data_IF_987131408847
#
_entry.id   IF_987131408847
#
_cell.length_a   1.000
_cell.length_b   1.000
_cell.length_c   1.000
_cell.angle_alpha   90.00
_cell.angle_beta   90.00
_cell.angle_gamma   90.00
#
_symmetry.space_group_name_H-M   'P 1'
#
loop_
_entity.id
_entity.type
_entity.pdbx_description
1 polymer ?
#
# COMPACT_ATOMS: atom_id res chain seq x y z
N UNK A 1 -46.06 56.69 48.70
CA UNK A 1 -46.23 55.49 47.56
C UNK A 1 -44.75 55.42 46.91
N UNK A 2 -44.08 54.66 47.02
CA UNK A 2 -42.45 54.91 46.48
C UNK A 2 -42.47 53.64 45.92
N UNK A 3 -42.59 54.07 44.36
CA UNK A 3 -42.15 53.18 43.47
C UNK A 3 -40.85 52.94 43.04
N UNK A 4 -40.20 51.65 43.27
CA UNK A 4 -39.04 50.57 43.32
C UNK A 4 -38.81 50.24 41.65
N UNK A 5 -37.55 50.74 41.06
CA UNK A 5 -37.14 50.19 40.00
C UNK A 5 -36.50 48.73 39.39
N UNK A 6 -37.26 48.04 38.83
CA UNK A 6 -36.73 46.70 38.89
C UNK A 6 -35.70 47.03 37.51
N UNK A 7 -34.49 46.31 38.36
CA UNK A 7 -33.29 46.46 37.19
C UNK A 7 -33.20 44.88 36.55
N UNK A 8 -33.35 45.11 35.30
CA UNK A 8 -33.24 43.82 34.56
C UNK A 8 -32.01 43.13 34.41
N UNK A 9 -31.82 41.89 34.85
CA UNK A 9 -30.44 41.16 34.41
C UNK A 9 -30.27 40.77 32.78
N UNK A 10 -29.88 41.22 31.97
CA UNK A 10 -29.23 41.01 31.08
C UNK A 10 -28.16 39.48 30.58
N UNK A 11 -28.94 38.31 31.01
CA UNK A 11 -27.38 37.21 30.55
C UNK A 11 -26.78 37.67 29.25
N UNK A 12 -25.37 37.67 29.89
CA UNK A 12 -24.31 37.62 28.54
C UNK A 12 -24.12 36.39 28.23
N UNK A 13 -24.22 36.05 27.35
CA UNK A 13 -23.77 34.46 26.29
C UNK A 13 -22.66 34.65 25.90
N UNK A 14 -21.30 34.15 26.63
CA UNK A 14 -20.33 34.17 26.26
C UNK A 14 -20.17 32.90 25.25
N UNK A 15 -20.46 33.01 23.93
CA UNK A 15 -19.94 32.24 23.27
C UNK A 15 -18.47 31.64 23.36
N UNK A 16 -18.32 30.52 23.44
CA UNK A 16 -17.09 30.50 23.29
C UNK A 16 -16.26 29.95 21.79
N UNK A 17 -15.87 30.22 21.56
CA UNK A 17 -14.92 29.50 20.22
C UNK A 17 -14.28 28.73 20.56
N UNK A 18 -14.72 27.26 20.24
CA UNK A 18 -13.83 26.31 20.40
C UNK A 18 -12.98 26.47 19.18
N UNK A 19 -11.96 26.61 19.34
CA UNK A 19 -10.53 26.48 18.63
C UNK A 19 -10.31 25.34 18.47
N UNK A 20 -10.63 24.30 17.00
CA UNK A 20 -10.16 22.98 16.54
C UNK A 20 -8.75 22.67 17.31
N UNK A 21 -8.15 22.41 17.71
CA UNK A 21 -6.39 21.67 18.31
C UNK A 21 -6.01 21.56 16.87
N UNK A 22 -5.21 22.49 16.66
CA UNK A 22 -4.15 21.89 15.25
C UNK A 22 -4.06 20.77 14.99
N UNK A 23 -4.15 20.17 13.70
CA UNK A 23 -4.43 18.66 13.59
C UNK A 23 -3.03 18.17 13.39
N UNK A 24 -2.61 17.36 14.23
CA UNK A 24 -1.10 16.50 14.75
C UNK A 24 -0.88 16.07 13.28
N UNK A 25 0.45 15.84 12.96
CA UNK A 25 1.20 15.19 12.06
C UNK A 25 0.37 14.07 11.68
N UNK A 26 0.58 14.18 9.96
CA UNK A 26 -0.24 13.12 9.26
C UNK A 26 0.34 12.56 8.45
N UNK A 27 0.11 11.02 8.48
CA UNK A 27 0.46 10.18 7.22
C UNK A 27 -0.16 10.37 5.57
N UNK A 28 0.98 10.68 4.84
CA UNK A 28 0.39 10.69 3.58
C UNK A 28 0.63 9.55 2.41
N UNK A 29 -0.56 9.26 2.08
CA UNK A 29 -0.63 8.47 1.00
C UNK A 29 -1.12 8.55 -0.67
N UNK A 30 -0.59 8.25 -1.34
CA UNK A 30 -0.54 8.60 -2.83
C UNK A 30 -0.44 7.35 -3.41
N UNK A 31 -1.82 7.10 -4.27
CA UNK A 31 -1.84 6.17 -5.37
C UNK A 31 -0.83 6.37 -6.55
N UNK A 32 -0.44 5.55 -7.55
CA UNK A 32 0.33 5.70 -8.40
C UNK A 32 -0.27 4.74 -9.94
N UNK A 33 -1.33 5.27 -10.43
CA UNK A 33 -2.08 4.94 -11.06
C UNK A 33 -1.82 5.10 -12.51
N UNK A 34 -2.66 4.84 -13.49
CA UNK A 34 -2.41 5.07 -15.16
C UNK A 34 -3.02 6.13 -15.56
N UNK A 35 -4.09 7.09 -14.87
CA UNK A 35 -4.27 8.43 -15.70
C UNK A 35 -4.68 8.90 -13.97
N UNK A 36 -4.57 9.71 -14.55
CA UNK A 36 -4.50 11.24 -12.81
C UNK A 36 -5.94 11.54 -13.14
N UNK A 37 -6.24 11.34 -11.77
CA UNK A 37 -7.46 11.48 -10.52
C UNK A 37 -8.47 10.14 -11.00
N UNK A 38 -8.39 9.15 -11.68
CA UNK A 38 -8.62 8.11 -12.13
C UNK A 38 -8.16 6.74 -10.91
N UNK A 39 -9.38 5.99 -10.45
CA UNK A 39 -8.51 4.43 -10.32
C UNK A 39 -9.18 3.79 -11.52
N UNK A 40 -8.20 3.11 -11.77
CA UNK A 40 -8.06 2.05 -13.65
C UNK A 40 -7.43 1.09 -12.92
N UNK A 41 -7.72 -0.05 -14.11
CA UNK A 41 -8.16 -1.23 -14.33
C UNK A 41 -6.51 -2.28 -13.77
N UNK A 42 -5.31 -1.32 -13.84
CA UNK A 42 -4.27 -1.52 -13.50
C UNK A 42 -3.35 -0.99 -11.95
N UNK A 43 -4.28 -0.09 -11.42
CA UNK A 43 -3.76 0.74 -10.25
C UNK A 43 -3.69 -0.16 -9.08
N UNK A 44 -2.81 -0.11 -8.65
CA UNK A 44 -2.48 -0.69 -6.86
C UNK A 44 -0.73 -0.29 -6.27
N UNK A 45 -0.20 0.24 -7.07
CA UNK A 45 0.59 1.20 -6.51
C UNK A 45 0.49 2.38 -5.39
N UNK A 46 0.46 2.41 -4.04
CA UNK A 46 0.49 3.22 -3.16
C UNK A 46 1.99 3.76 -2.87
N UNK A 47 2.53 5.09 -2.62
CA UNK A 47 3.66 5.27 -1.45
C UNK A 47 2.79 5.91 -0.68
N UNK A 48 3.49 5.38 0.62
CA UNK A 48 3.04 6.12 2.34
C UNK A 48 3.88 6.73 2.51
N UNK A 49 3.68 8.02 3.53
CA UNK A 49 5.23 8.90 3.85
C UNK A 49 4.59 9.45 5.33
N UNK A 50 5.43 8.66 6.07
CA UNK A 50 5.22 8.88 7.32
C UNK A 50 5.71 10.54 7.65
N UNK A 51 5.20 11.20 9.11
CA UNK A 51 6.00 11.92 9.38
C UNK A 51 7.24 12.54 9.30
N UNK A 52 8.14 11.67 9.57
CA UNK A 52 9.09 11.08 10.08
C UNK A 52 10.54 11.54 8.35
N UNK A 53 9.43 11.04 7.26
CA UNK A 53 10.26 11.33 6.01
C UNK A 53 10.34 9.65 5.57
N UNK A 54 9.80 8.93 6.51
CA UNK A 54 10.29 7.97 5.49
C UNK A 54 9.22 7.44 4.86
N UNK A 55 9.85 6.72 3.21
CA UNK A 55 8.60 6.59 2.51
C UNK A 55 8.78 4.94 2.39
N UNK A 56 7.60 4.57 2.25
CA UNK A 56 7.22 3.34 1.55
C UNK A 56 6.37 2.98 0.34
N UNK A 57 6.90 2.09 -0.62
CA UNK A 57 6.38 2.07 -1.98
C UNK A 57 5.76 0.51 -1.73
N UNK A 58 4.10 0.31 -1.80
CA UNK A 58 3.39 -0.98 -1.64
C UNK A 58 3.19 -0.94 -2.93
N UNK A 59 3.77 -2.33 -3.70
CA UNK A 59 2.91 -2.96 -4.82
C UNK A 59 3.10 -1.81 -5.97
N UNK A 60 4.35 -1.90 -6.72
CA UNK A 60 4.74 -1.19 -7.32
C UNK A 60 3.73 -1.37 -9.02
N UNK A 61 3.82 -2.46 -9.02
CA UNK A 61 2.79 -3.34 -10.02
C UNK A 61 3.12 -2.19 -11.72
N UNK A 62 2.55 -2.82 -12.58
CA UNK A 62 2.08 -2.35 -13.42
C UNK A 62 2.02 -0.57 -13.91
N UNK A 63 1.82 -0.11 -13.03
CA UNK A 63 0.95 1.66 -13.16
C UNK A 63 2.32 2.55 -13.15
N UNK A 64 3.28 1.86 -13.25
CA UNK A 64 4.42 2.85 -12.98
C UNK A 64 4.99 2.94 -14.41
N UNK A 65 6.21 3.97 -14.46
CA UNK A 65 6.96 3.98 -15.79
C UNK A 65 8.80 2.91 -15.45
N UNK A 66 8.63 2.46 -14.20
CA UNK A 66 9.94 1.84 -13.84
C UNK A 66 10.82 2.60 -12.27
N UNK A 67 11.97 2.57 -12.59
CA UNK A 67 13.03 2.88 -11.29
C UNK A 67 12.92 4.82 -11.73
N UNK A 68 12.82 5.35 -13.15
CA UNK A 68 13.02 6.69 -13.62
C UNK A 68 11.30 7.47 -13.67
N UNK A 69 10.51 6.79 -13.05
CA UNK A 69 9.20 7.37 -12.81
C UNK A 69 9.41 8.63 -11.76
N UNK A 70 9.20 10.00 -12.21
CA UNK A 70 9.18 11.10 -11.11
C UNK A 70 7.98 11.02 -10.50
N UNK A 71 7.07 10.40 -10.67
CA UNK A 71 5.84 10.48 -9.43
C UNK A 71 6.33 9.79 -7.68
N UNK A 72 7.77 9.26 -7.97
CA UNK A 72 8.62 8.23 -7.01
C UNK A 72 8.92 9.30 -5.77
N UNK A 73 9.59 10.22 -6.42
CA UNK A 73 10.21 10.71 -5.43
C UNK A 73 11.45 9.81 -4.91
N UNK A 74 11.83 10.07 -3.37
CA UNK A 74 12.36 8.97 -2.68
C UNK A 74 11.54 8.33 -2.03
N UNK A 75 12.54 6.88 -2.49
CA UNK A 75 11.69 5.72 -1.72
C UNK A 75 12.65 4.61 -1.04
N UNK A 76 11.78 4.80 0.70
CA UNK A 76 13.31 3.91 0.87
C UNK A 76 13.17 2.72 1.34
N UNK A 77 11.98 2.09 1.45
CA UNK A 77 11.09 0.91 1.55
C UNK A 77 10.65 0.15 0.32
N UNK A 78 10.46 -1.03 -0.56
CA UNK A 78 9.38 -1.10 -1.08
C UNK A 78 9.05 -2.93 -0.92
N UNK A 79 7.51 -3.08 -0.44
CA UNK A 79 6.93 -3.89 -0.19
C UNK A 79 6.00 -4.59 -1.56
N UNK A 80 6.22 -6.34 -1.50
CA UNK A 80 5.61 -6.78 -2.56
C UNK A 80 4.78 -7.84 -1.83
N UNK A 81 3.63 -7.79 -1.95
CA UNK A 81 2.67 -8.54 -1.03
C UNK A 81 2.45 -9.77 -1.70
N UNK A 82 2.82 -10.29 -3.03
CA UNK A 82 2.84 -11.52 -4.02
C UNK A 82 3.95 -11.20 -5.10
N UNK A 83 4.07 -12.64 -5.65
CA UNK A 83 4.53 -13.25 -6.87
C UNK A 83 3.88 -12.50 -8.21
N UNK A 84 2.52 -12.01 -8.17
CA UNK A 84 2.18 -12.02 -9.07
C UNK A 84 2.50 -10.87 -10.05
N UNK A 85 2.89 -11.17 -11.78
CA UNK A 85 3.26 -9.94 -12.23
C UNK A 85 2.77 -8.50 -12.13
N UNK A 86 1.74 -8.62 -12.11
CA UNK A 86 1.02 -6.97 -11.77
C UNK A 86 1.31 -6.82 -10.36
N UNK A 87 1.57 -7.55 -9.81
CA UNK A 87 2.33 -6.66 -8.22
C UNK A 87 3.58 -6.42 -8.58
N UNK A 88 4.59 -7.51 -9.02
CA UNK A 88 5.82 -7.58 -9.31
C UNK A 88 6.53 -6.71 -10.54
N UNK A 89 5.31 -6.11 -11.11
CA UNK A 89 5.06 -5.28 -12.46
C UNK A 89 6.85 -5.95 -13.38
N UNK A 90 5.91 -7.38 -14.04
CA UNK A 90 7.11 -7.65 -15.59
C UNK A 90 6.41 -6.88 -16.58
N UNK A 91 5.31 -6.28 -16.31
CA UNK A 91 5.18 -5.43 -17.26
C UNK A 91 4.96 -3.42 -16.68
N UNK A 92 5.17 -2.72 -17.15
CA UNK A 92 5.17 -1.47 -17.04
C UNK A 92 4.50 -0.31 -17.74
N UNK A 93 4.10 0.74 -17.26
CA UNK A 93 3.49 1.84 -18.70
C UNK A 93 4.47 2.38 -19.40
N UNK A 94 4.03 2.44 -20.44
CA UNK A 94 4.85 2.86 -21.64
C UNK A 94 4.94 4.74 -21.86
N UNK A 95 3.64 5.16 -21.30
CA UNK A 95 3.79 6.66 -20.25
C UNK A 95 2.79 6.64 -20.03
N UNK A 96 2.52 8.35 -18.58
CA UNK A 96 1.52 8.36 -18.20
C UNK A 96 0.25 8.84 -19.31
N UNK A 97 -0.88 8.36 -18.53
CA UNK A 97 -2.48 8.41 -19.69
C UNK A 97 -2.38 7.77 -20.95
N UNK A 98 -1.06 6.76 -20.92
CA UNK A 98 -1.13 6.06 -22.50
C UNK A 98 -2.32 4.66 -22.66
N UNK A 99 -2.83 4.87 -23.49
CA UNK A 99 -4.34 3.72 -23.64
C UNK A 99 -5.36 4.57 -23.04
N UNK A 100 -6.48 3.51 -22.51
CA UNK A 100 -7.32 3.81 -21.60
C UNK A 100 -7.49 3.40 -20.41
N UNK A 101 -8.17 3.86 -19.35
CA UNK A 101 -8.37 3.79 -17.79
C UNK A 101 -8.62 1.90 -17.53
N UNK A 102 -9.18 1.47 -18.69
CA UNK A 102 -9.83 0.06 -19.11
C UNK A 102 -8.52 -0.68 -19.34
N UNK A 103 -7.73 -0.08 -20.51
CA UNK A 103 -6.55 -0.81 -21.26
C UNK A 103 -5.72 0.03 -21.11
N UNK A 104 -5.20 0.52 -20.13
CA UNK A 104 -3.54 0.56 -20.40
C UNK A 104 -2.63 0.42 -21.26
N UNK A 105 -1.94 1.19 -21.69
CA UNK A 105 -0.70 0.50 -23.04
C UNK A 105 0.52 0.39 -21.62
N UNK A 106 0.91 -0.95 -22.14
CA UNK A 106 1.92 -1.34 -21.23
C UNK A 106 3.26 -2.09 -22.03
N UNK A 107 4.10 -2.29 -21.94
CA UNK A 107 5.66 -2.74 -22.16
C UNK A 107 6.10 -3.67 -21.33
N UNK A 108 6.82 -4.39 -21.74
CA UNK A 108 7.34 -5.61 -20.98
C UNK A 108 8.44 -5.45 -19.94
N UNK A 109 9.12 -5.32 -19.01
CA UNK A 109 9.87 -4.99 -18.11
C UNK A 109 10.59 -6.39 -18.27
N UNK A 110 10.07 -7.38 -18.10
CA UNK A 110 11.39 -8.50 -18.19
C UNK A 110 12.51 -8.88 -19.16
N UNK A 111 13.64 -9.19 -18.74
CA UNK A 111 13.79 -10.61 -17.85
C UNK A 111 13.73 -9.56 -16.13
N UNK A 112 13.78 -8.45 -15.78
CA UNK A 112 13.62 -7.65 -14.85
C UNK A 112 11.74 -7.29 -14.69
N UNK A 113 11.80 -6.49 -13.12
CA UNK A 113 10.47 -5.97 -12.61
C UNK A 113 10.40 -4.34 -12.55
N UNK A 114 9.95 -3.66 -12.61
CA UNK A 114 9.29 -2.67 -11.97
C UNK A 114 9.41 -2.49 -10.60
N UNK A 115 9.33 -3.29 -9.31
CA UNK A 115 9.77 -3.48 -8.57
C UNK A 115 11.07 -3.59 -7.90
N UNK A 116 11.96 -4.07 -8.94
CA UNK A 116 13.48 -4.06 -8.81
C UNK A 116 14.53 -2.74 -9.24
N UNK A 117 13.57 -2.39 -10.51
CA UNK A 117 14.15 -1.53 -11.14
C UNK A 117 14.35 -0.10 -10.23
N UNK A 118 13.16 -0.33 -9.77
CA UNK A 118 12.90 1.19 -8.41
C UNK A 118 13.85 0.62 -7.30
N UNK A 119 14.10 -0.08 -6.56
CA UNK A 119 14.89 -0.77 -5.61
C UNK A 119 16.14 -0.35 -5.85
N UNK A 120 16.54 -0.26 -7.19
CA UNK A 120 18.00 -0.34 -7.73
C UNK A 120 18.10 0.99 -8.05
N UNK A 121 17.00 1.73 -8.56
CA UNK A 121 17.35 3.01 -8.84
C UNK A 121 17.57 3.98 -7.59
N UNK A 122 16.53 3.85 -6.28
CA UNK A 122 16.15 4.20 -5.29
C UNK A 122 17.07 4.16 -3.87
N UNK A 123 17.83 3.08 -3.91
CA UNK A 123 18.60 2.21 -3.09
C UNK A 123 17.98 1.87 -1.89
N UNK A 124 16.80 1.62 -2.32
CA UNK A 124 15.58 0.96 -1.43
C UNK A 124 15.65 -0.63 -0.75
N UNK A 125 15.37 -0.48 0.36
CA UNK A 125 15.19 -1.79 1.36
C UNK A 125 13.87 -2.76 0.37
N UNK A 126 14.21 -4.08 0.24
CA UNK A 126 13.42 -5.28 -0.72
C UNK A 126 12.80 -5.62 1.00
N UNK A 127 11.11 -5.07 1.38
CA UNK A 127 10.34 -6.11 2.94
C UNK A 127 9.62 -6.88 2.32
N UNK A 128 9.78 -8.18 1.87
CA UNK A 128 8.62 -8.99 1.80
C UNK A 128 9.48 -10.52 2.31
N UNK A 129 8.57 -11.11 1.83
CA UNK A 129 8.67 -12.55 2.07
C UNK A 129 10.05 -13.29 1.56
N UNK A 130 10.81 -13.75 2.46
CA UNK A 130 12.32 -14.07 1.74
C UNK A 130 12.27 -14.55 0.64
N UNK A 131 12.34 -15.76 -0.19
CA UNK A 131 12.25 -15.88 -1.23
C UNK A 131 11.92 -15.09 -2.42
N UNK A 132 10.91 -14.03 -2.52
CA UNK A 132 10.58 -12.96 -2.92
C UNK A 132 11.80 -11.74 -2.99
N UNK A 133 12.29 -11.92 -1.71
CA UNK A 133 13.87 -10.69 -1.58
C UNK A 133 14.97 -11.16 -2.13
N UNK A 134 14.52 -12.36 -1.80
CA UNK A 134 16.06 -12.99 -2.88
C UNK A 134 16.00 -13.02 -4.28
N UNK A 135 14.79 -13.20 -4.89
CA UNK A 135 14.58 -13.58 -6.14
C UNK A 135 14.70 -12.25 -6.95
N UNK A 136 14.54 -11.15 -6.39
CA UNK A 136 14.26 -9.30 -6.79
C UNK A 136 15.65 -9.19 -6.55
N UNK A 137 16.46 -9.58 -5.49
CA UNK A 137 17.81 -9.16 -5.12
C UNK A 137 18.50 -9.47 -6.42
N UNK A 138 18.21 -10.77 -6.83
CA UNK A 138 19.44 -11.31 -7.73
C UNK A 138 19.28 -10.24 -9.39
N UNK A 139 17.44 -9.56 -9.31
CA UNK A 139 17.06 -8.59 -10.78
C UNK A 139 17.82 -7.66 -10.41
N UNK A 140 17.72 -7.10 -8.90
CA UNK A 140 18.54 -5.73 -8.51
C UNK A 140 20.45 -5.53 -9.29
N UNK A 141 20.65 -7.14 -8.43
CA UNK A 141 22.26 -7.26 -8.60
C UNK A 141 22.11 -7.22 -10.83
N UNK A 142 21.61 -7.74 -10.87
CA UNK A 142 21.81 -7.83 -12.90
C UNK A 142 21.48 -6.26 -12.92
N UNK A 143 21.13 -5.26 -12.35
CA UNK A 143 20.78 -4.15 -12.85
C UNK A 143 22.27 -3.45 -12.38
N UNK A 144 22.60 -3.47 -10.92
CA UNK A 144 23.82 -2.81 -10.48
C UNK A 144 25.24 -3.11 -10.78
N UNK A 145 25.37 -4.36 -10.97
CA UNK A 145 26.25 -5.33 -11.48
C UNK A 145 27.51 -5.65 -10.24
N UNK A 146 26.60 -5.39 -9.43
CA UNK A 146 26.84 -6.23 -7.49
C UNK A 146 25.82 -7.12 -6.80
N UNK A 147 26.59 -7.65 -5.84
CA UNK A 147 25.43 -8.36 -5.24
C UNK A 147 24.84 -7.78 -4.48
N UNK A 148 23.49 -7.85 -3.77
CA UNK A 148 22.41 -7.38 -2.89
C UNK A 148 22.67 -7.76 -1.76
N UNK A 149 22.76 -6.84 -0.64
CA UNK A 149 23.18 -6.98 0.22
C UNK A 149 22.44 -7.24 1.43
N UNK A 150 22.40 -8.09 2.64
CA UNK A 150 21.41 -7.73 3.74
C UNK A 150 21.44 -6.17 4.13
N UNK A 151 20.60 -5.85 4.19
CA UNK A 151 20.32 -4.25 4.82
C UNK A 151 20.82 -3.85 5.88
N UNK A 152 21.62 -2.94 5.98
CA UNK A 152 22.15 -3.06 7.82
C UNK A 152 21.23 -2.56 8.49
N UNK A 153 21.07 -3.09 9.81
CA UNK A 153 20.69 -3.29 11.37
C UNK A 153 21.71 -2.48 12.61
N UNK A 154 20.55 -2.03 12.85
CA UNK A 154 20.86 -1.11 14.01
C UNK A 154 21.38 -2.14 15.05
N UNK A 155 21.84 -1.71 16.45
CA UNK A 155 22.35 -2.69 17.71
C UNK A 155 21.19 -3.11 18.30
N UNK A 156 19.80 -2.90 18.02
CA UNK A 156 18.52 -3.30 17.99
C UNK A 156 18.09 -4.93 17.03
N UNK A 157 18.52 -5.05 16.42
CA UNK A 157 19.03 -6.35 15.50
C UNK A 157 17.77 -6.32 14.46
N UNK A 158 16.78 -5.51 14.50
CA UNK A 158 15.69 -5.17 13.61
C UNK A 158 15.45 -3.84 12.96
N UNK A 159 15.80 -2.87 13.41
CA UNK A 159 16.26 -1.28 12.89
C UNK A 159 16.84 -1.21 11.98
N UNK A 160 16.31 -0.09 10.92
CA UNK A 160 16.83 0.10 9.89
C UNK A 160 16.99 1.25 9.84
N UNK A 161 18.15 2.18 9.53
CA UNK A 161 18.39 3.62 9.38
C UNK A 161 18.50 3.89 7.88
N UNK A 162 17.17 4.94 7.36
CA UNK A 162 17.22 5.53 5.89
C UNK A 162 17.49 6.88 5.81
N UNK A 163 18.34 7.16 4.25
CA UNK A 163 17.76 6.53 3.24
C UNK A 163 19.16 5.36 3.57
N UNK A 164 19.18 4.26 2.83
CA UNK A 164 20.02 3.22 2.73
C UNK A 164 21.23 4.10 1.69
N UNK A 165 22.75 2.93 1.48
CA UNK A 165 23.59 3.73 0.65
C UNK A 165 23.52 2.67 -0.06
N UNK A 166 22.95 2.19 -0.22
CA UNK A 166 22.75 0.68 -1.85
C UNK A 166 21.40 0.06 -1.28
N UNK A 167 20.78 -0.30 -2.02
CA UNK A 167 19.73 -1.35 -2.56
C UNK A 167 20.61 -2.70 -1.72
N UNK A 168 18.79 -3.06 -0.60
CA UNK A 168 19.11 -3.98 -0.02
C UNK A 168 18.15 -5.01 0.63
N UNK A 169 18.54 -5.99 0.87
CA UNK A 169 17.65 -7.32 1.67
C UNK A 169 16.83 -7.23 3.03
N UNK A 170 16.10 -6.70 3.33
CA UNK A 170 14.87 -7.01 4.55
C UNK A 170 13.88 -7.97 4.55
N UNK A 171 13.69 -9.09 3.91
CA UNK A 171 13.26 -9.93 3.76
C UNK A 171 12.92 -10.61 5.25
N UNK A 172 11.58 -11.20 5.00
CA UNK A 172 10.94 -12.25 6.23
C UNK A 172 10.12 -12.95 6.35
N UNK A 173 9.88 -13.96 7.53
CA UNK A 173 8.73 -14.82 7.14
C UNK A 173 7.39 -14.11 7.66
N UNK A 174 6.29 -14.52 7.36
CA UNK A 174 5.22 -14.14 7.72
C UNK A 174 4.76 -13.80 9.84
N UNK A 175 4.49 -12.87 10.22
CA UNK A 175 4.90 -12.18 11.36
C UNK A 175 6.06 -11.51 11.99
N UNK A 176 6.85 -11.71 11.03
CA UNK A 176 8.11 -10.79 11.19
C UNK A 176 7.91 -9.53 11.04
N UNK A 177 8.65 -8.81 11.55
CA UNK A 177 8.62 -7.06 11.83
C UNK A 177 9.95 -6.75 11.65
N UNK A 178 10.12 -5.45 10.92
CA UNK A 178 11.10 -4.38 10.69
C UNK A 178 10.39 -3.13 10.89
N UNK A 179 11.86 -2.56 11.43
CA UNK A 179 11.30 -1.03 11.99
C UNK A 179 12.74 -0.11 11.20
N UNK A 180 11.95 0.87 10.27
CA UNK A 180 12.98 1.75 9.47
C UNK A 180 12.61 3.14 9.80
N UNK A 181 13.78 3.90 10.33
CA UNK A 181 13.59 5.34 10.52
C UNK A 181 14.76 6.22 9.79
N UNK A 182 14.77 7.58 10.28
CA UNK A 182 15.65 8.33 9.76
C UNK A 182 16.32 8.27 11.17
N UNK A 183 17.61 8.98 10.69
CA UNK A 183 19.02 9.04 11.55
C UNK A 183 18.45 9.75 12.94
N UNK A 184 17.34 10.92 12.68
CA UNK A 184 17.43 11.90 14.36
C UNK A 184 15.89 11.59 14.74
N UNK A 185 15.63 9.94 13.91
CA UNK A 185 13.83 10.17 14.47
C UNK A 185 13.83 8.84 15.77
N UNK A 186 13.14 10.02 16.74
CA UNK A 186 13.24 8.75 18.06
C UNK A 186 12.30 7.40 17.49
N UNK A 187 11.68 7.42 17.01
CA UNK A 187 10.95 6.43 16.36
C UNK A 187 10.84 5.71 14.92
N UNK A 188 10.72 4.91 14.11
CA UNK A 188 10.27 4.19 12.90
C UNK A 188 9.37 3.49 12.69
N UNK A 189 8.98 3.51 11.23
CA UNK A 189 7.61 3.23 10.49
C UNK A 189 7.90 1.12 11.14
N UNK A 190 7.19 0.78 11.47
CA UNK A 190 7.20 -0.64 11.70
C UNK A 190 6.08 -1.17 11.05
N UNK A 191 7.05 -2.29 10.10
CA UNK A 191 6.24 -3.20 9.05
C UNK A 191 6.27 -4.55 9.32
N UNK A 192 4.98 -5.10 9.67
CA UNK A 192 4.87 -6.49 9.76
C UNK A 192 4.21 -7.30 8.66
N UNK A 193 5.02 -8.46 8.20
CA UNK A 193 4.33 -9.21 7.00
C UNK A 193 2.98 -10.16 7.94
N UNK A 194 1.91 -10.35 7.05
CA UNK A 194 0.85 -10.85 7.70
C UNK A 194 0.12 -11.88 6.37
N UNK A 195 -0.74 -13.18 7.29
CA UNK A 195 -0.71 -14.15 5.60
C UNK A 195 -1.91 -13.28 5.03
N UNK A 196 -1.94 -13.58 3.89
CA UNK A 196 -3.25 -13.64 2.98
C UNK A 196 -2.97 -15.07 2.26
N UNK A 197 -4.24 -15.25 1.79
CA UNK A 197 -4.85 -16.26 1.17
C UNK A 197 -5.44 -16.43 -0.33
N UNK A 198 -4.01 -16.41 -1.67
CA UNK A 198 -4.03 -16.17 -2.18
C UNK A 198 -2.52 -17.25 -3.28
N UNK A 199 -2.24 -17.50 -4.39
CA UNK A 199 -1.35 -17.75 -5.08
C UNK A 199 -0.45 -17.03 -5.42
N UNK A 200 0.97 -17.37 -4.83
CA UNK A 200 1.98 -16.38 -5.20
C UNK A 200 3.79 -16.85 -6.49
N UNK A 201 2.97 -17.56 -7.44
CA UNK A 201 3.46 -17.73 -8.84
C UNK A 201 3.97 -16.73 -9.36
N UNK A 202 5.86 -17.05 -9.54
CA UNK A 202 6.38 -16.26 -10.54
C UNK A 202 5.86 -16.35 -11.63
N UNK A 203 5.63 -15.48 -13.20
CA UNK A 203 5.30 -15.28 -14.08
C UNK A 203 6.15 -15.85 -15.06
N UNK A 204 5.75 -16.71 -15.82
CA UNK A 204 6.76 -17.34 -16.72
C UNK A 204 7.94 -16.42 -18.03
N UNK A 205 7.41 -15.57 -17.76
CA UNK A 205 8.29 -14.12 -18.93
C UNK A 205 9.72 -13.84 -17.48
N UNK A 206 9.70 -13.94 -16.27
CA UNK A 206 10.63 -13.69 -15.95
C UNK A 206 11.39 -14.54 -15.25
N UNK A 207 11.23 -16.08 -16.09
CA UNK A 207 12.02 -17.50 -15.62
C UNK A 207 13.17 -17.52 -16.73
N UNK A 208 14.19 -17.95 -16.27
CA UNK A 208 15.24 -18.08 -16.91
C UNK A 208 14.80 -19.13 -18.20
N UNK A 209 15.28 -19.52 -19.48
CA UNK A 209 14.99 -20.87 -20.36
C UNK A 209 15.32 -22.11 -19.17
N UNK A 210 15.98 -22.28 -18.54
CA UNK A 210 16.02 -23.41 -18.00
C UNK A 210 15.48 -23.42 -17.00
N UNK A 211 14.83 -22.65 -16.51
CA UNK A 211 13.67 -23.05 -15.35
C UNK A 211 12.58 -22.89 -16.29
N UNK A 212 12.57 -22.42 -17.15
CA UNK A 212 10.79 -22.81 -17.93
C UNK A 212 10.87 -23.96 -18.72
N UNK A 213 12.31 -24.53 -19.20
CA UNK A 213 11.92 -25.72 -19.62
C UNK A 213 11.56 -26.92 -18.07
N UNK A 214 12.17 -26.80 -16.99
CA UNK A 214 11.95 -27.84 -15.75
C UNK A 214 10.70 -27.31 -15.47
N UNK A 215 9.59 -26.65 -15.93
CA UNK A 215 8.01 -26.45 -15.28
C UNK A 215 7.25 -26.58 -16.50
N UNK A 216 7.68 -26.32 -18.10
CA UNK A 216 7.27 -26.75 -19.30
C UNK A 216 6.48 -28.14 -19.11
N UNK A 217 6.88 -29.04 -18.79
CA UNK A 217 6.50 -30.58 -19.77
C UNK A 217 5.37 -30.62 -18.70
N UNK A 218 5.28 -30.50 -17.27
CA UNK A 218 4.41 -30.76 -16.24
C UNK A 218 3.56 -29.78 -15.99
N UNK A 219 3.08 -28.53 -16.91
CA UNK A 219 3.10 -27.16 -16.50
C UNK A 219 2.45 -26.75 -14.97
N UNK A 220 4.11 -26.89 -14.65
CA UNK A 220 4.08 -26.38 -13.41
C UNK A 220 4.41 -25.17 -13.07
N UNK A 221 4.52 -24.26 -11.91
CA UNK A 221 4.45 -22.98 -11.41
C UNK A 221 5.69 -22.89 -10.56
N UNK A 222 6.12 -21.45 -10.06
CA UNK A 222 7.12 -21.32 -9.47
C UNK A 222 6.73 -20.37 -8.26
N UNK A 223 6.30 -21.11 -7.11
CA UNK A 223 5.95 -20.13 -6.59
C UNK A 223 7.25 -19.74 -5.37
N UNK A 224 7.31 -18.06 -5.14
CA UNK A 224 8.24 -16.66 -4.47
C UNK A 224 7.86 -17.31 -3.06
N UNK A 225 7.23 -18.40 -2.34
CA UNK A 225 6.85 -18.07 -0.95
C UNK A 225 5.67 -17.99 -0.63
N UNK A 226 4.87 -17.85 0.48
CA UNK A 226 3.74 -17.68 0.68
C UNK A 226 2.95 -15.96 0.42
N UNK A 227 1.98 -16.21 -0.32
CA UNK A 227 1.47 -14.40 -0.47
C UNK A 227 1.18 -13.92 0.98
N UNK A 228 1.14 -12.50 1.29
CA UNK A 228 1.52 -11.74 2.35
C UNK A 228 0.35 -10.51 2.09
N UNK A 229 0.24 -9.98 3.16
CA UNK A 229 -0.52 -8.68 3.32
C UNK A 229 0.83 -7.84 4.21
N UNK A 230 0.66 -6.45 4.71
CA UNK A 230 1.22 -6.07 5.77
C UNK A 230 0.46 -5.35 7.11
N UNK A 231 0.73 -5.30 7.62
CA UNK A 231 0.24 -4.22 8.72
C UNK A 231 1.59 -3.31 9.15
N UNK A 232 1.12 -2.17 8.81
CA UNK A 232 2.37 -1.15 9.07
C UNK A 232 1.85 0.02 10.09
N UNK A 233 2.68 0.47 10.86
CA UNK A 233 2.73 1.63 11.73
C UNK A 233 3.23 2.63 11.95
N UNK A 234 2.73 3.22 11.68
CA UNK A 234 3.26 4.92 11.77
C UNK A 234 3.39 5.48 13.11
N UNK A 235 4.19 6.53 12.52
CA UNK A 235 4.87 7.15 13.73
C UNK A 235 4.05 8.17 14.43
N UNK A 236 2.86 8.61 13.67
CA UNK A 236 1.49 9.33 14.18
C UNK A 236 0.75 8.47 15.02
N UNK A 237 0.97 6.99 15.15
CA UNK A 237 -0.23 6.24 15.73
C UNK A 237 -1.03 5.39 14.34
N UNK A 238 -1.50 5.96 13.46
CA UNK A 238 -1.89 5.55 12.16
C UNK A 238 -1.26 3.96 12.03
N UNK A 239 -2.07 2.49 11.95
CA UNK A 239 -1.91 1.03 12.11
C UNK A 239 -2.77 0.96 10.52
N UNK A 240 -1.59 0.45 9.70
CA UNK A 240 -2.82 0.57 7.87
C UNK A 240 -2.46 -0.83 7.79
N UNK A 241 -3.74 -1.20 7.91
CA UNK A 241 -3.78 -3.04 6.88
C UNK A 241 -3.68 -3.07 5.12
N UNK A 242 -2.72 -3.70 4.94
CA UNK A 242 -2.93 -3.34 3.58
C UNK A 242 -3.02 -4.95 3.00
N UNK A 243 -4.08 -5.16 2.60
CA UNK A 243 -4.61 -6.76 2.42
C UNK A 243 -3.74 -7.51 1.63
N UNK A 244 -2.90 -7.05 0.29
CA UNK A 244 -2.56 -7.84 -1.14
C UNK A 244 -3.56 -7.95 -1.60
N UNK A 245 -3.46 -9.16 -2.42
CA UNK A 245 -4.58 -9.78 -2.89
C UNK A 245 -4.65 -11.16 -1.95
N UNK A 246 -6.00 -11.59 -1.83
CA UNK A 246 -6.32 -12.62 -0.41
C UNK A 246 -7.77 -12.50 -0.27
N UNK A 247 -8.13 -14.17 0.03
CA UNK A 247 -9.23 -14.58 -0.27
C UNK A 247 -9.46 -13.99 1.45
N UNK A 248 -10.72 -14.41 1.75
CA UNK A 248 -10.90 -14.32 3.55
C UNK A 248 -10.59 -15.75 4.22
N UNK A 249 -10.17 -15.37 5.05
CA UNK A 249 -9.25 -16.08 6.30
C UNK A 249 -9.37 -15.72 7.54
N UNK A 250 -8.92 -17.35 8.37
CA UNK A 250 -9.05 -16.79 10.08
C UNK A 250 -7.88 -15.84 10.42
N UNK A 251 -6.76 -15.48 9.78
CA UNK A 251 -5.89 -14.70 10.56
C UNK A 251 -6.22 -13.01 10.58
N UNK A 252 -7.27 -13.04 9.30
CA UNK A 252 -7.49 -11.32 9.22
C UNK A 252 -8.03 -11.47 10.95
N UNK A 253 -9.14 -12.40 11.09
CA UNK A 253 -9.76 -11.78 12.76
C UNK A 253 -8.53 -11.90 13.94
N UNK A 254 -7.93 -13.43 14.04
CA UNK A 254 -7.06 -13.26 15.07
C UNK A 254 -5.58 -12.63 15.05
N UNK A 255 -5.40 -12.16 13.79
CA UNK A 255 -3.91 -11.36 13.69
C UNK A 255 -3.60 -10.22 13.24
N UNK A 256 -4.63 -10.06 12.19
CA UNK A 256 -4.45 -8.56 12.18
C UNK A 256 -5.67 -7.58 12.97
N UNK A 257 -7.32 -7.97 13.40
CA UNK A 257 -7.88 -7.15 13.59
C UNK A 257 -7.94 -7.31 15.45
N UNK A 258 -7.29 -8.75 15.88
CA UNK A 258 -7.30 -8.68 17.28
C UNK A 258 -5.81 -8.48 17.69
N UNK A 259 -4.79 -8.75 17.47
CA UNK A 259 -3.71 -8.36 17.59
C UNK A 259 -3.15 -7.09 17.74
N UNK A 260 -3.01 -6.91 16.26
CA UNK A 260 -2.76 -5.94 15.31
C UNK A 260 -3.54 -4.57 15.27
N UNK A 261 -4.30 -4.40 15.73
CA UNK A 261 -5.80 -3.49 15.73
C UNK A 261 -5.24 -2.42 14.70
N UNK A 262 -5.56 -3.22 13.13
CA UNK A 262 -5.53 -1.44 12.57
C UNK A 262 -6.60 -0.64 12.07
N UNK A 263 -6.18 0.61 12.22
CA UNK A 263 -7.48 1.83 12.11
C UNK A 263 -7.68 2.54 10.90
N UNK A 264 -7.23 1.87 9.79
CA UNK A 264 -7.66 2.28 8.51
C UNK A 264 -6.58 0.90 7.68
N UNK A 265 -7.73 0.97 6.51
CA UNK A 265 -6.77 -0.22 5.43
C UNK A 265 -7.04 -0.43 4.15
N UNK A 266 -6.10 -0.62 3.13
CA UNK A 266 -6.28 -0.96 1.64
C UNK A 266 -6.58 -1.99 1.33
N UNK A 267 -8.00 -2.28 0.88
CA UNK A 267 -8.36 -3.63 0.57
C UNK A 267 -8.41 -3.56 -1.02
N UNK A 268 -7.29 -4.82 -1.87
CA UNK A 268 -7.34 -5.07 -3.00
C UNK A 268 -9.05 -6.02 -3.32
N UNK A 269 -9.33 -5.42 -4.54
CA UNK A 269 -10.58 -5.88 -5.23
C UNK A 269 -10.03 -7.06 -6.31
N UNK A 270 -9.30 -8.12 -5.88
CA UNK A 270 -8.88 -8.79 -7.27
C UNK A 270 -9.34 -9.63 -7.64
N UNK A 271 -10.33 -10.17 -8.48
CA UNK A 271 -12.01 -10.12 -8.81
C UNK A 271 -11.88 -11.86 -8.51
N UNK A 272 -10.64 -12.55 -8.50
CA UNK A 272 -10.39 -14.22 -8.14
C UNK A 272 -10.38 -14.10 -6.83
N UNK A 273 -9.98 -13.38 -6.00
CA UNK A 273 -9.76 -14.03 -4.29
C UNK A 273 -10.83 -13.17 -3.71
N UNK A 274 -11.63 -11.83 -3.81
CA UNK A 274 -13.02 -12.02 -3.16
C UNK A 274 -13.95 -11.41 -3.70
N UNK A 275 -14.88 -11.57 -3.12
CA UNK A 275 -16.22 -11.51 -3.15
C UNK A 275 -16.84 -9.39 -3.01
N UNK A 276 -18.10 -9.57 -3.27
CA UNK A 276 -18.44 -8.09 -2.55
C UNK A 276 -18.66 -8.11 -1.52
N UNK A 277 -19.48 -9.25 -1.23
CA UNK A 277 -19.92 -9.60 0.31
C UNK A 277 -18.62 -9.60 1.33
N UNK A 278 -18.00 -10.85 0.82
CA UNK A 278 -16.70 -10.94 1.60
C UNK A 278 -16.05 -9.45 2.04
N UNK A 279 -15.47 -8.98 1.29
CA UNK A 279 -14.83 -7.34 1.09
C UNK A 279 -16.03 -6.51 2.07
N UNK A 280 -16.48 -6.39 2.26
CA UNK A 280 -17.41 -5.59 2.85
C UNK A 280 -18.11 -6.31 4.63
N UNK A 281 -17.86 -7.30 4.70
CA UNK A 281 -17.70 -8.20 5.57
C UNK A 281 -16.33 -8.21 6.46
N UNK A 282 -15.34 -8.29 5.77
CA UNK A 282 -14.23 -7.76 5.85
C UNK A 282 -13.78 -6.59 6.52
N UNK A 283 -14.31 -5.58 5.94
CA UNK A 283 -14.41 -4.12 5.81
C UNK A 283 -14.83 -3.95 7.43
N UNK A 284 -16.36 -4.44 7.75
CA UNK A 284 -17.03 -4.04 8.59
C UNK A 284 -17.58 -4.95 9.91
N UNK A 285 -17.23 -5.98 9.67
CA UNK A 285 -17.17 -6.83 11.05
C UNK A 285 -16.11 -7.47 11.11
N UNK A 286 -15.04 -7.61 10.80
CA UNK A 286 -13.87 -8.02 10.70
C UNK A 286 -12.85 -7.56 11.38
N UNK A 287 -12.50 -6.29 10.58
CA UNK A 287 -10.81 -5.03 10.34
C UNK A 287 -12.31 -3.74 11.32
N UNK A 288 -12.57 -3.49 11.23
CA UNK A 288 -13.68 -2.53 11.54
C UNK A 288 -13.21 -0.85 11.83
N UNK A 289 -12.14 -0.66 10.05
CA UNK A 289 -10.98 0.67 10.63
C UNK A 289 -11.61 1.65 10.40
N UNK A 290 -11.57 2.88 10.49
CA UNK A 290 -12.51 4.26 10.25
C UNK A 290 -12.54 4.85 9.08
N UNK A 291 -11.11 4.35 8.11
CA UNK A 291 -11.22 4.06 6.72
C UNK A 291 -11.30 3.40 5.80
N UNK A 292 -11.61 2.64 4.86
CA UNK A 292 -10.91 1.92 3.74
C UNK A 292 -10.83 2.73 2.51
N UNK A 293 -9.75 2.07 2.03
CA UNK A 293 -9.54 2.76 0.69
C UNK A 293 -9.17 0.99 -0.45
N UNK A 294 -10.10 1.87 -1.11
CA UNK A 294 -10.14 0.82 -2.45
C UNK A 294 -9.26 0.71 -3.53
N UNK A 295 -8.30 -0.45 -3.82
CA UNK A 295 -7.46 -0.61 -4.57
C UNK A 295 -7.73 -1.56 -5.48
N UNK A 296 -7.05 -1.86 -6.88
CA UNK A 296 -6.54 -3.19 -7.72
C UNK A 296 -8.23 -3.63 -8.08
N UNK A 297 -8.59 -2.82 -8.44
CA UNK A 297 -10.43 -3.25 -9.01
C UNK A 297 -10.57 -4.05 -10.50
N UNK A 298 -9.15 -4.39 -10.99
CA UNK A 298 -9.35 -4.90 -12.53
C UNK A 298 -10.30 -4.26 -13.19
N UNK A 299 -11.11 -2.92 -13.00
CA UNK A 299 -11.53 -2.39 -13.77
C UNK A 299 -11.53 -1.28 -14.40
N UNK A 300 -11.93 -0.16 -14.93
CA UNK A 300 -12.03 1.07 -14.89
C UNK A 300 -13.08 1.60 -13.54
N UNK A 301 -12.80 1.66 -12.72
CA UNK A 301 -13.46 1.37 -10.98
C UNK A 301 -14.32 3.12 -11.49
N UNK A 302 -13.33 4.12 -11.33
CA UNK A 302 -13.98 5.21 -11.49
C UNK A 302 -14.16 6.29 -12.88
N UNK A 303 -14.30 7.14 -12.37
CA UNK A 303 -15.29 8.17 -13.85
C UNK A 303 -15.07 9.51 -13.30
N UNK A 304 -14.28 10.87 -13.63
CA UNK A 304 -14.12 12.06 -12.80
C UNK A 304 -14.30 11.89 -11.67
N UNK A 305 -13.22 11.24 -10.75
CA UNK A 305 -13.37 10.64 -9.55
C UNK A 305 -13.76 9.93 -8.21
N UNK A 306 -15.26 9.66 -9.14
CA UNK A 306 -16.18 8.69 -8.80
C UNK A 306 -16.18 7.65 -8.95
N UNK A 307 -17.12 6.91 -7.93
CA UNK A 307 -17.12 5.74 -8.60
C UNK A 307 -17.96 5.21 -9.70
N UNK A 308 -17.59 4.18 -10.58
CA UNK A 308 -18.06 4.52 -12.17
C UNK A 308 -19.90 3.86 -11.72
N UNK A 309 -20.61 4.07 -12.30
CA UNK A 309 -22.00 3.49 -12.20
C UNK A 309 -21.81 1.74 -12.64
N UNK A 310 -22.33 0.88 -11.71
CA UNK A 310 -22.34 0.04 -12.55
C UNK A 310 -20.96 -1.02 -12.38
N UNK A 311 -19.71 -0.27 -11.83
CA UNK A 311 -19.12 -1.34 -11.81
C UNK A 311 -18.84 -1.74 -10.28
N UNK A 312 -17.99 -2.84 -10.18
CA UNK A 312 -17.82 -4.04 -8.98
C UNK A 312 -17.38 -3.28 -7.57
N UNK A 313 -17.12 -2.02 -8.17
CA UNK A 313 -15.96 -1.18 -6.82
C UNK A 313 -17.29 -0.55 -6.72
N UNK A 314 -18.59 0.26 -7.51
CA UNK A 314 -19.41 1.30 -6.91
C UNK A 314 -20.40 0.34 -6.08
N UNK A 315 -20.73 -1.06 -6.48
CA UNK A 315 -21.79 -2.16 -6.03
C UNK A 315 -21.36 -2.55 -4.42
N UNK A 316 -19.70 -2.75 -4.40
CA UNK A 316 -18.87 -3.31 -2.84
C UNK A 316 -18.83 -2.01 -2.24
N UNK A 317 -18.61 -0.62 -2.84
CA UNK A 317 -18.90 0.60 -1.55
C UNK A 317 -20.09 0.73 -1.19
N UNK A 318 -20.40 0.67 -1.91
CA UNK A 318 -22.63 0.88 -1.51
C UNK A 318 -23.02 -0.16 -0.43
N UNK A 319 -21.85 -1.71 -0.24
CA UNK A 319 -22.34 -2.57 0.27
C UNK A 319 -21.78 -2.22 1.95
N UNK A 320 -20.65 -1.19 1.97
CA UNK A 320 -19.59 -1.14 3.60
C UNK A 320 -20.76 -0.05 3.92
N UNK A 321 -20.86 -0.15 5.05
CA UNK A 321 -20.85 0.58 6.61
C UNK A 321 -19.50 1.85 6.83
N UNK A 322 -18.23 1.31 7.02
CA UNK A 322 -17.18 1.73 6.50
C UNK A 322 -17.37 3.05 5.95
N UNK A 323 -16.40 3.86 6.15
CA UNK A 323 -15.71 5.05 5.30
C UNK A 323 -15.05 4.80 4.11
N UNK A 324 -15.65 4.87 3.21
CA UNK A 324 -14.77 3.92 1.53
C UNK A 324 -14.28 5.29 0.93
N UNK A 325 -12.78 5.01 0.41
CA UNK A 325 -12.37 5.98 -0.12
C UNK A 325 -11.73 5.42 -1.25
N UNK A 326 -11.65 6.00 -2.79
CA UNK A 326 -11.06 5.34 -4.03
C UNK A 326 -9.69 5.89 -4.01
N UNK A 327 -8.22 5.02 -4.49
CA UNK A 327 -7.15 5.44 -4.32
C UNK A 327 -7.02 5.75 -6.05
N UNK A 328 -7.23 7.19 -6.10
CA UNK A 328 -7.55 7.52 -7.42
C UNK A 328 -5.47 8.45 -7.33
N UNK A 329 -5.53 8.13 -8.55
CA UNK A 329 -3.98 8.46 -8.92
C UNK A 329 -3.13 9.58 -9.12
N UNK A 330 -2.73 10.08 -8.27
CA UNK A 330 -1.92 11.12 -7.88
C UNK A 330 -2.51 12.16 -6.84
N UNK A 331 -3.57 11.60 -6.81
CA UNK A 331 -4.65 12.22 -5.13
C UNK A 331 -3.88 11.87 -4.02
N UNK A 332 -3.06 12.63 -3.38
CA UNK A 332 -2.61 12.44 -1.82
C UNK A 332 -3.54 12.49 -0.49
N UNK A 333 -3.60 11.62 0.09
CA UNK A 333 -4.53 11.82 0.97
C UNK A 333 -3.84 11.53 2.37
N UNK A 334 -4.60 12.74 3.41
CA UNK A 334 -3.86 12.70 4.44
C UNK A 334 -4.59 11.86 5.70
N UNK A 335 -4.00 10.97 6.61
CA UNK A 335 -4.78 10.44 7.81
C UNK A 335 -3.71 10.92 9.12
N UNK A 336 -4.36 10.82 9.89
CA UNK A 336 -4.49 11.11 11.23
C UNK A 336 -4.05 9.78 12.32
N UNK A 337 -3.45 9.80 13.27
CA UNK A 337 -3.07 8.75 14.20
C UNK A 337 -4.10 7.82 14.22
N UNK A 338 -5.81 7.73 13.81
CA UNK A 338 -6.69 7.37 14.49
C UNK A 338 -7.24 6.81 13.19
N UNK A 339 -6.48 6.79 12.20
CA UNK A 339 -7.08 6.31 10.53
C UNK A 339 -8.21 7.20 10.07
N UNK A 340 -8.65 8.42 10.16
CA UNK A 340 -9.01 9.19 9.40
C UNK A 340 -8.89 9.60 8.39
N UNK A 341 -9.26 9.91 7.24
CA UNK A 341 -8.82 10.64 6.04
C UNK A 341 -9.52 12.22 6.43
N UNK A 342 -8.02 13.53 6.44
CA UNK A 342 -8.73 14.29 6.63
C UNK A 342 -8.94 14.90 5.40
N UNK A 343 -7.63 14.93 4.71
CA UNK A 343 -7.55 15.90 3.08
C UNK A 343 -7.56 14.61 2.00
N UNK A 344 -7.82 15.08 0.99
CA UNK A 344 -8.06 13.69 -0.11
C UNK A 344 -8.59 13.21 -0.93
N UNK A 345 -9.43 12.85 0.43
CA UNK A 345 -10.54 11.72 0.36
C UNK A 345 -11.96 11.71 -0.35
N UNK A 346 -11.88 12.40 -1.19
CA UNK A 346 -13.41 12.53 -1.83
C UNK A 346 -13.30 12.04 -3.19
#
# INVERSE_FOLDING_TARGET
MIAKPLIGLVPLLLVACATTPPAGPTVKVTPLGTHAGELCNRDRAMIFEDPTGVRVLYDAGTSVLGGNDARLGAIHVVLLSHAHGDHMGDQRLTALEAGTCQSPTLATAAPNTTSAEIAASKNAGLVMINQMANFLGKRVEAIKGQPTPACPVGAAGDDHTVPFAASCLAGNNLGGTRTFKTANAAKGVEITIVPASHDSSVNRALLSEAERRNLEPDNLTLPLGPPSGYVVRFTNGLVMYLTGDTALHADMKNVVADFHKPNAMVLNLGQSAITNASGAWIADDVIRPATVIISHPNEAASVDGKPRPGSRTAEMSAMMHSRVVLALSGRTMEFDGQGRCLAGCS
#
